data_IF_743722763701
#
_entry.id   IF_743722763701
#
_cell.length_a   1.000
_cell.length_b   1.000
_cell.length_c   1.000
_cell.angle_alpha   90.00
_cell.angle_beta   90.00
_cell.angle_gamma   90.00
#
_symmetry.space_group_name_H-M   'P 1'
#
loop_
_entity.id
_entity.type
_entity.pdbx_description
1 polymer ?
#
# COMPACT_ATOMS: atom_id res chain seq x y z
N UNK A 1 -8.38 7.84 -6.02
CA UNK A 1 -6.71 8.03 -5.11
C UNK A 1 -7.79 7.41 -3.76
N UNK A 2 -6.23 6.37 -3.00
CA UNK A 2 -6.24 6.08 -1.77
C UNK A 2 -5.64 7.23 -0.84
N UNK A 3 -6.27 7.43 -0.23
CA UNK A 3 -6.07 8.77 1.00
C UNK A 3 -5.24 7.90 2.13
N UNK A 4 -4.13 8.08 1.97
CA UNK A 4 -3.23 7.84 3.40
C UNK A 4 -3.09 9.36 3.86
N UNK A 5 -3.53 10.40 3.37
CA UNK A 5 -3.62 11.55 4.04
C UNK A 5 -4.07 12.55 3.38
N UNK A 6 -5.28 13.54 3.77
CA UNK A 6 -5.78 14.41 2.91
C UNK A 6 -4.77 15.90 3.48
N UNK A 7 -4.11 15.89 2.03
CA UNK A 7 -3.06 17.15 1.75
C UNK A 7 -3.35 17.51 0.43
N UNK A 8 -3.58 18.93 0.35
CA UNK A 8 -3.41 19.90 -1.47
C UNK A 8 -1.97 19.35 -2.15
N UNK A 9 -0.74 18.88 -1.42
CA UNK A 9 0.45 18.04 -1.93
C UNK A 9 -0.05 17.02 -2.67
N UNK A 10 -0.87 16.30 -2.34
CA UNK A 10 -1.41 14.94 -2.75
C UNK A 10 -1.91 15.29 -4.30
N UNK A 11 -2.54 16.41 -4.08
CA UNK A 11 -3.40 16.73 -5.55
C UNK A 11 -2.64 16.52 -6.85
N UNK A 12 -3.11 15.41 -8.35
CA UNK A 12 -2.53 15.75 -9.68
C UNK A 12 -0.87 15.32 -9.29
N UNK A 13 -0.50 15.93 -10.33
CA UNK A 13 1.01 16.03 -10.25
C UNK A 13 1.97 16.20 -9.27
N UNK A 14 1.45 17.10 -8.55
CA UNK A 14 2.52 17.11 -7.22
C UNK A 14 2.55 16.28 -6.25
N UNK A 15 1.26 15.06 -6.50
CA UNK A 15 1.32 14.15 -5.63
C UNK A 15 2.53 12.51 -6.20
N UNK A 16 2.74 13.22 -7.29
CA UNK A 16 4.08 12.09 -8.19
C UNK A 16 4.96 12.98 -7.59
N UNK A 17 5.49 14.05 -7.53
CA UNK A 17 6.66 14.93 -7.07
C UNK A 17 7.25 14.46 -5.37
N UNK A 18 5.52 14.00 -4.94
CA UNK A 18 6.18 13.69 -3.10
C UNK A 18 5.32 12.68 -2.90
N UNK A 19 5.63 11.45 -3.73
CA UNK A 19 5.23 9.99 -3.53
C UNK A 19 5.53 9.39 -2.22
N UNK A 20 6.41 9.87 -1.44
CA UNK A 20 6.87 9.35 -0.37
C UNK A 20 6.68 9.97 0.83
N UNK A 21 5.37 11.03 0.75
CA UNK A 21 4.27 11.24 1.64
C UNK A 21 3.20 11.14 1.09
N UNK A 22 2.74 11.37 0.15
CA UNK A 22 1.63 11.17 -0.63
C UNK A 22 1.08 9.46 -0.79
N UNK A 23 1.97 8.74 -0.95
CA UNK A 23 1.08 7.72 -1.59
C UNK A 23 1.85 7.36 -2.91
N UNK A 24 1.85 5.79 -3.49
CA UNK A 24 1.73 5.35 -4.91
C UNK A 24 1.18 3.94 -4.53
N UNK A 25 -0.20 3.79 -4.45
CA UNK A 25 -0.87 2.37 -4.23
C UNK A 25 -0.23 1.85 -5.47
N UNK A 26 0.82 0.42 -5.49
CA UNK A 26 0.38 -0.91 -6.71
C UNK A 26 -0.03 -1.75 -6.96
N UNK A 27 -0.88 -2.30 -6.10
CA UNK A 27 -1.66 -3.34 -5.51
C UNK A 27 -3.09 -2.83 -4.54
N UNK A 28 -3.96 -3.58 -5.08
CA UNK A 28 -5.00 -3.87 -4.18
C UNK A 28 -5.78 -4.61 -3.80
N UNK A 29 -6.25 -5.40 -3.06
CA UNK A 29 -7.43 -6.35 -3.00
C UNK A 29 -7.98 -6.47 -1.93
N UNK A 30 -9.55 -6.73 -2.03
CA UNK A 30 -10.40 -7.13 -0.94
C UNK A 30 -10.36 -8.60 -0.30
N UNK A 31 -10.45 -8.33 1.24
CA UNK A 31 -10.68 -9.22 1.95
C UNK A 31 -12.24 -9.92 1.72
N UNK A 32 -12.81 -10.46 1.39
CA UNK A 32 -14.23 -10.58 1.17
C UNK A 32 -14.96 -11.41 2.11
N UNK A 33 -14.44 -11.60 3.26
CA UNK A 33 -15.02 -11.98 4.69
C UNK A 33 -15.27 -11.11 5.61
N UNK A 34 -13.65 -9.91 5.40
CA UNK A 34 -14.36 -8.57 6.30
C UNK A 34 -14.93 -7.25 5.74
N UNK A 35 -14.39 -7.42 4.62
CA UNK A 35 -14.85 -6.49 3.50
C UNK A 35 -13.39 -5.58 3.62
N UNK A 36 -12.40 -5.45 4.09
CA UNK A 36 -11.15 -4.58 4.31
C UNK A 36 -10.68 -4.70 2.72
N UNK A 37 -10.30 -3.36 2.28
CA UNK A 37 -9.46 -3.19 1.45
C UNK A 37 -7.80 -3.28 2.07
N UNK A 38 -6.94 -3.96 1.23
CA UNK A 38 -5.52 -3.54 1.04
C UNK A 38 -5.11 -3.36 0.42
N UNK A 39 -3.58 -2.63 0.36
CA UNK A 39 -3.38 -1.51 -0.54
C UNK A 39 -1.78 -1.52 -0.37
N UNK A 40 -1.14 -2.30 -1.28
CA UNK A 40 0.27 -2.29 -1.50
C UNK A 40 0.53 -1.16 -1.68
N UNK A 41 1.19 0.10 -1.05
CA UNK A 41 1.84 1.26 -1.61
C UNK A 41 3.22 1.52 -1.62
N UNK A 42 3.66 1.80 -2.89
CA UNK A 42 5.01 1.49 -3.33
C UNK A 42 5.76 2.03 -2.24
N UNK A 43 6.05 3.08 -2.17
CA UNK A 43 6.75 4.15 -0.84
C UNK A 43 6.24 3.64 0.34
N UNK A 44 5.08 3.52 0.53
CA UNK A 44 4.65 3.61 2.17
C UNK A 44 4.15 2.06 3.01
N UNK A 45 4.48 1.26 1.96
CA UNK A 45 4.09 -0.07 2.74
C UNK A 45 3.29 -0.80 2.44
N UNK A 46 2.57 -1.89 2.64
CA UNK A 46 1.35 -2.36 3.43
C UNK A 46 0.46 -1.79 4.55
N UNK A 47 -0.62 -1.38 3.87
CA UNK A 47 -1.87 -0.73 4.52
C UNK A 47 -3.38 -1.61 4.64
N UNK A 48 -4.13 -0.78 5.11
CA UNK A 48 -6.03 -1.83 5.44
C UNK A 48 -6.62 -0.32 5.46
N UNK A 49 -7.38 -0.57 4.76
CA UNK A 49 -8.63 1.01 4.61
C UNK A 49 -10.46 -0.36 5.47
N UNK A 50 -10.50 0.17 6.44
CA UNK A 50 -11.75 -0.52 7.19
C UNK A 50 -12.95 -0.73 6.53
N UNK A 51 -13.87 -1.48 6.00
CA UNK A 51 -14.68 -2.13 5.40
C UNK A 51 -15.89 -0.74 5.36
N UNK A 52 -16.11 0.35 6.12
CA UNK A 52 -16.70 1.40 6.10
C UNK A 52 -15.83 2.86 5.74
N UNK A 53 -14.96 2.13 4.94
CA UNK A 53 -13.99 3.10 4.60
C UNK A 53 -13.43 4.04 5.55
N UNK A 54 -12.76 5.26 4.97
CA UNK A 54 -11.97 6.15 5.74
C UNK A 54 -10.51 6.03 5.73
N UNK A 55 -9.42 6.28 6.38
CA UNK A 55 -7.98 6.75 5.84
C UNK A 55 -7.34 5.34 5.86
N UNK A 56 -6.56 4.77 5.11
CA UNK A 56 -5.71 3.52 5.01
C UNK A 56 -4.76 3.65 6.34
N UNK A 57 -4.67 2.71 6.88
CA UNK A 57 -3.81 2.28 7.87
C UNK A 57 -2.43 1.55 7.47
N UNK A 58 -1.18 1.92 8.35
CA UNK A 58 -0.19 1.16 8.00
C UNK A 58 -0.09 0.00 8.84
N UNK A 59 -0.29 -1.29 8.17
CA UNK A 59 0.20 -2.46 8.81
C UNK A 59 1.73 -3.11 9.08
N UNK A 60 2.38 -3.16 7.95
CA UNK A 60 3.84 -3.66 7.62
C UNK A 60 4.32 -2.22 6.28
N UNK A 61 5.82 -2.28 7.10
CA UNK A 61 6.81 -1.92 6.33
C UNK A 61 8.25 -2.32 6.49
N UNK A 62 8.44 -3.46 6.77
CA UNK A 62 9.39 -3.88 6.91
C UNK A 62 9.41 -5.46 7.39
N UNK A 63 10.56 -6.60 6.95
CA UNK A 63 10.40 -8.03 7.76
C UNK A 63 11.83 -7.75 7.78
N UNK A 64 12.07 -8.68 9.21
CA UNK A 64 13.40 -9.09 9.61
C UNK A 64 14.04 -7.90 9.67
N UNK A 65 13.81 -6.89 10.15
CA UNK A 65 14.57 -5.57 10.92
C UNK A 65 14.93 -4.98 8.81
N UNK A 66 14.43 -5.26 7.87
CA UNK A 66 14.30 -4.44 6.50
C UNK A 66 13.56 -4.17 6.33
N UNK A 67 13.17 -2.84 5.86
CA UNK A 67 12.56 -2.00 5.11
C UNK A 67 12.04 -2.55 4.17
N UNK A 68 11.22 -2.47 3.39
CA UNK A 68 10.19 -2.67 2.35
C UNK A 68 11.15 -1.08 1.51
N UNK A 69 11.20 -1.96 0.23
CA UNK A 69 12.14 -1.00 -0.95
C UNK A 69 11.06 -0.08 -1.52
N UNK A 70 9.88 -0.82 -2.40
CA UNK A 70 8.84 -1.13 -3.07
C UNK A 70 7.56 -1.98 -3.26
N UNK A 71 6.84 -2.04 -2.36
CA UNK A 71 5.48 -2.94 -2.97
C UNK A 71 5.10 -2.67 -4.46
N UNK A 72 4.87 -3.61 -4.69
CA UNK A 72 4.37 -4.24 -6.62
C UNK A 72 3.06 -4.02 -6.23
N UNK A 73 2.41 -5.65 -6.26
CA UNK A 73 1.80 -6.14 -6.26
C UNK A 73 0.96 -6.91 -4.63
N UNK A 74 -0.69 -7.24 -4.63
CA UNK A 74 -0.70 -8.11 -3.00
C UNK A 74 -1.93 -8.78 -3.95
N UNK A 75 -2.53 -9.94 -2.59
CA UNK A 75 -3.31 -10.87 -3.12
C UNK A 75 -3.77 -11.22 -1.93
N UNK A 76 -5.23 -11.74 -1.27
CA UNK A 76 -5.77 -11.90 -0.03
C UNK A 76 -6.48 -13.40 -0.72
N UNK A 77 -5.72 -14.38 0.09
CA UNK A 77 -6.37 -15.68 0.20
C UNK A 77 -7.81 -15.62 0.37
N UNK A 78 -8.80 -16.15 0.10
CA UNK A 78 -10.24 -16.17 -0.12
C UNK A 78 -10.78 -17.09 1.01
N UNK A 79 -9.97 -17.93 1.25
CA UNK A 79 -10.39 -19.19 2.76
C UNK A 79 -10.05 -18.79 3.30
N UNK A 80 -8.54 -18.08 3.39
CA UNK A 80 -7.77 -17.72 4.91
C UNK A 80 -7.75 -16.36 5.33
N UNK A 81 -7.68 -15.52 4.33
CA UNK A 81 -7.84 -13.38 4.67
C UNK A 81 -6.44 -14.11 4.65
N UNK A 82 -5.43 -14.43 4.71
CA UNK A 82 -3.78 -14.38 4.52
C UNK A 82 -3.63 -13.32 3.28
N UNK A 83 -2.64 -12.22 3.42
CA UNK A 83 -2.19 -11.31 2.87
C UNK A 83 -0.92 -12.20 2.02
N UNK A 84 -0.84 -11.96 0.69
CA UNK A 84 0.56 -11.92 0.15
C UNK A 84 0.58 -10.47 -0.48
N UNK A 85 2.18 -10.68 -0.35
CA UNK A 85 2.71 -9.10 -1.42
C UNK A 85 4.12 -9.21 -1.44
N UNK A 86 4.45 -8.45 -3.10
CA UNK A 86 5.66 -8.69 -3.22
C UNK A 86 6.57 -7.50 -3.10
N UNK A 87 8.41 -7.24 -2.77
CA UNK A 87 8.41 -6.01 -2.72
C UNK A 87 10.08 -6.27 -3.65
N UNK A 88 10.22 -4.86 -4.22
CA UNK A 88 11.32 -4.65 -5.20
C UNK A 88 12.63 -5.44 -4.48
N UNK A 89 13.26 -5.91 -5.41
CA UNK A 89 15.02 -6.05 -4.64
C UNK A 89 15.60 -4.84 -4.60
N UNK A 90 17.25 -4.39 -4.45
CA UNK A 90 17.97 -3.24 -4.53
C UNK A 90 18.46 -3.56 -6.08
N UNK A 91 18.46 -4.69 -7.04
CA UNK A 91 18.84 -4.39 -8.33
C UNK A 91 17.70 -4.85 -9.18
N UNK A 92 15.91 -4.54 -8.55
CA UNK A 92 15.08 -3.79 -9.71
C UNK A 92 14.25 -2.60 -8.70
N UNK A 93 14.48 -1.03 -9.17
CA UNK A 93 14.45 -0.32 -8.46
C UNK A 93 13.61 0.86 -9.47
N UNK A 94 11.94 0.96 -9.31
CA UNK A 94 11.34 2.03 -10.15
C UNK A 94 12.52 2.81 -10.66
N UNK A 95 12.40 3.21 -12.11
CA UNK A 95 13.30 4.19 -12.43
C UNK A 95 12.86 5.22 -12.53
#
# INVERSE_FOLDING_TARGET
>A
MIYFRKSQWCDGALGIAYMSKCGRPAGIAFNNKTGELYVADAPLGLHVIPSGGGYAKKIADRVDGKPFLFLDGLDVDPTTGVVYFTSFSSKFSPG
#
